data_IF_544531239575
#
_entry.id   IF_544531239575
#
_cell.length_a   1.000
_cell.length_b   1.000
_cell.length_c   1.000
_cell.angle_alpha   90.00
_cell.angle_beta   90.00
_cell.angle_gamma   90.00
#
_symmetry.space_group_name_H-M   'P 1'
#
loop_
_entity.id
_entity.type
_entity.pdbx_description
1 polymer ?
#
# COMPACT_ATOMS: atom_id res chain seq x y z
N UNK A 1 47.23 34.75 -81.72
CA UNK A 1 48.14 34.71 -80.24
C UNK A 1 46.86 35.43 -78.97
N UNK A 2 46.79 33.67 -78.16
CA UNK A 2 46.38 33.74 -76.83
C UNK A 2 46.31 34.89 -76.34
N UNK A 3 45.06 35.57 -75.60
CA UNK A 3 44.02 34.40 -74.68
C UNK A 3 42.98 35.63 -74.30
N UNK A 4 42.07 34.86 -73.71
CA UNK A 4 41.27 35.68 -72.75
C UNK A 4 39.78 36.12 -73.33
N UNK A 5 38.60 35.89 -73.48
CA UNK A 5 37.36 36.40 -73.04
C UNK A 5 37.39 36.68 -71.93
N UNK A 6 36.60 37.61 -70.72
CA UNK A 6 36.25 37.41 -70.20
C UNK A 6 34.39 38.08 -70.02
N UNK A 7 33.64 36.96 -70.28
CA UNK A 7 32.17 37.71 -70.07
C UNK A 7 31.54 37.66 -68.72
N UNK A 8 30.77 38.66 -68.11
CA UNK A 8 29.72 38.94 -67.16
C UNK A 8 29.21 37.94 -66.69
N UNK A 9 28.85 37.23 -65.63
CA UNK A 9 27.57 36.10 -65.66
C UNK A 9 27.03 37.41 -64.20
N UNK A 10 26.12 37.28 -64.24
CA UNK A 10 24.74 37.22 -63.65
C UNK A 10 24.71 37.46 -61.79
N UNK A 11 23.91 38.56 -61.90
CA UNK A 11 23.58 38.63 -60.14
C UNK A 11 23.04 38.00 -59.82
N UNK A 12 23.03 37.04 -58.25
CA UNK A 12 22.81 36.12 -58.09
C UNK A 12 22.04 36.96 -57.05
N UNK A 13 20.78 37.39 -56.49
CA UNK A 13 20.54 37.79 -55.29
C UNK A 13 19.89 36.85 -53.88
N UNK A 14 20.49 36.98 -53.33
CA UNK A 14 20.53 35.95 -51.61
C UNK A 14 18.72 36.42 -51.19
N UNK A 15 17.92 36.43 -51.51
CA UNK A 15 16.88 37.04 -50.63
C UNK A 15 16.99 35.78 -49.08
N UNK A 16 17.44 36.58 -48.43
CA UNK A 16 17.43 35.80 -46.59
C UNK A 16 16.47 36.21 -46.84
N UNK A 17 15.76 35.28 -46.45
CA UNK A 17 14.29 34.97 -45.45
C UNK A 17 14.39 35.05 -43.81
N UNK A 18 14.14 36.16 -43.47
CA UNK A 18 14.30 36.08 -41.98
C UNK A 18 13.13 35.07 -41.44
N UNK A 19 13.22 33.89 -41.58
CA UNK A 19 11.92 33.38 -40.64
C UNK A 19 12.19 33.33 -38.86
N UNK A 20 11.23 34.93 -38.54
CA UNK A 20 10.77 34.89 -37.00
C UNK A 20 10.57 33.76 -36.69
N UNK A 21 11.29 32.71 -35.84
CA UNK A 21 10.49 31.79 -35.33
C UNK A 21 10.34 32.47 -33.24
N UNK A 22 8.83 32.65 -34.28
CA UNK A 22 8.18 32.88 -32.20
C UNK A 22 8.66 31.81 -31.61
N UNK A 23 9.55 31.52 -30.44
CA UNK A 23 9.94 30.65 -29.30
C UNK A 23 8.51 31.20 -28.70
N UNK A 24 7.95 29.73 -28.67
CA UNK A 24 6.44 29.97 -27.40
C UNK A 24 7.66 29.15 -26.42
N UNK A 25 6.98 30.34 -25.42
CA UNK A 25 7.57 29.76 -24.24
C UNK A 25 7.26 27.96 -24.10
N UNK A 26 7.91 26.91 -23.66
CA UNK A 26 7.50 25.77 -22.82
C UNK A 26 7.30 26.00 -21.80
N UNK A 27 6.38 26.49 -21.09
CA UNK A 27 6.22 26.29 -19.76
C UNK A 27 6.65 25.02 -19.32
N UNK A 28 7.34 25.12 -17.95
CA UNK A 28 7.45 23.62 -17.25
C UNK A 28 6.65 23.15 -16.90
N UNK A 29 6.06 21.69 -17.67
CA UNK A 29 4.48 20.94 -17.20
C UNK A 29 5.18 21.07 -15.72
N UNK A 30 4.21 21.29 -15.00
CA UNK A 30 4.97 21.13 -13.46
C UNK A 30 4.33 19.62 -13.30
N UNK A 31 4.79 18.45 -12.73
CA UNK A 31 4.43 17.39 -12.77
C UNK A 31 3.16 17.96 -11.34
N UNK A 32 1.94 17.20 -11.90
CA UNK A 32 0.59 17.29 -10.83
C UNK A 32 1.70 17.25 -9.15
N UNK A 33 1.58 18.20 -8.48
CA UNK A 33 1.40 17.74 -7.31
C UNK A 33 0.95 16.35 -6.77
N UNK A 34 1.86 15.29 -6.36
CA UNK A 34 1.19 14.16 -5.64
C UNK A 34 0.41 14.30 -4.81
N UNK A 35 -0.64 13.55 -4.54
CA UNK A 35 -1.58 13.54 -3.62
C UNK A 35 -1.00 13.59 -2.54
N UNK A 36 -1.35 14.42 -1.74
CA UNK A 36 -1.13 14.20 0.15
C UNK A 36 -2.33 15.26 0.40
N UNK A 37 -3.05 13.97 2.01
CA UNK A 37 -4.17 14.20 2.73
C UNK A 37 -4.79 13.04 3.03
N UNK A 38 -6.28 13.30 3.28
CA UNK A 38 -6.87 12.28 3.40
C UNK A 38 -7.88 11.49 2.30
N UNK A 39 -8.30 9.99 2.54
CA UNK A 39 -9.08 9.86 1.53
C UNK A 39 -10.73 10.24 2.20
N UNK A 40 -11.36 11.14 1.18
CA UNK A 40 -12.26 11.65 1.40
C UNK A 40 -13.96 11.29 0.70
N UNK A 41 -13.49 10.39 -0.31
CA UNK A 41 -14.57 9.90 -1.27
C UNK A 41 -14.16 9.02 -1.86
N UNK A 42 -15.03 8.02 -2.51
CA UNK A 42 -15.01 7.04 -3.22
C UNK A 42 -15.61 7.29 -4.44
N UNK A 43 -14.97 7.37 -5.71
CA UNK A 43 -15.75 7.46 -7.19
C UNK A 43 -16.21 6.79 -7.59
N UNK A 44 -15.35 5.52 -7.91
CA UNK A 44 -15.57 4.33 -8.79
C UNK A 44 -14.59 3.33 -8.29
N UNK A 45 -15.28 2.11 -8.14
CA UNK A 45 -14.80 0.65 -8.37
C UNK A 45 -15.25 -0.46 -9.07
N UNK A 46 -13.58 -0.36 -9.55
CA UNK A 46 -14.07 -1.39 -11.26
C UNK A 46 -12.94 -2.73 -11.08
N UNK A 47 -13.98 -3.60 -11.35
CA UNK A 47 -13.24 -4.88 -11.83
C UNK A 47 -12.36 -5.82 -12.09
N UNK A 48 -11.51 -6.50 -12.75
CA UNK A 48 -10.86 -7.05 -13.93
C UNK A 48 -10.63 -8.37 -13.24
N UNK A 49 -11.24 -9.59 -13.58
CA UNK A 49 -10.92 -10.87 -12.12
C UNK A 49 -10.46 -9.99 -11.16
N UNK A 50 -9.25 -11.06 -10.39
CA UNK A 50 -9.02 -10.78 -9.41
C UNK A 50 -8.24 -9.23 -8.86
N UNK A 51 -8.64 -8.57 -9.53
CA UNK A 51 -7.89 -6.81 -9.70
C UNK A 51 -8.99 -5.96 -9.71
N UNK A 52 -8.83 -5.08 -8.60
CA UNK A 52 -10.07 -4.13 -8.18
C UNK A 52 -9.57 -2.75 -8.40
N UNK A 53 -9.83 -1.52 -9.26
CA UNK A 53 -9.40 -0.50 -9.15
C UNK A 53 -10.36 0.38 -8.71
N UNK A 54 -9.61 1.72 -7.65
CA UNK A 54 -11.03 2.22 -7.07
C UNK A 54 -10.42 3.53 -7.20
N UNK A 55 -11.13 4.69 -7.75
CA UNK A 55 -10.75 5.62 -7.64
C UNK A 55 -11.05 6.45 -6.49
N UNK A 56 -10.49 7.81 -5.93
CA UNK A 56 -10.79 8.63 -4.63
C UNK A 56 -10.93 10.19 -5.04
N UNK A 57 -11.38 11.03 -4.21
CA UNK A 57 -11.37 12.08 -4.18
C UNK A 57 -11.52 13.11 -5.51
N UNK A 58 -12.56 11.89 -6.12
CA UNK A 58 -13.02 13.19 -7.28
C UNK A 58 -11.88 12.80 -8.36
N UNK A 59 -11.34 11.61 -8.41
CA UNK A 59 -9.70 11.13 -8.99
C UNK A 59 -8.26 11.76 -9.17
N UNK A 60 -8.43 11.80 -7.75
CA UNK A 60 -6.68 12.92 -7.48
C UNK A 60 -6.18 11.79 -6.76
N UNK A 61 -6.74 10.33 -6.40
CA UNK A 61 -5.66 9.05 -6.23
C UNK A 61 -6.49 8.03 -6.54
N UNK A 62 -5.52 6.49 -6.68
CA UNK A 62 -6.08 6.04 -6.83
C UNK A 62 -5.73 4.68 -6.14
N UNK A 63 -6.51 3.78 -5.69
CA UNK A 63 -6.49 2.29 -4.74
C UNK A 63 -6.50 1.65 -6.03
N UNK A 64 -5.64 0.17 -5.76
CA UNK A 64 -5.43 -1.03 -6.74
C UNK A 64 -6.04 -2.79 -5.08
N UNK A 65 -6.90 -2.86 -5.45
CA UNK A 65 -6.85 -4.19 -4.46
C UNK A 65 -6.75 -5.11 -5.12
N UNK A 66 -5.97 -6.23 -4.82
CA UNK A 66 -5.36 -7.59 -5.52
C UNK A 66 -5.96 -8.26 -4.25
N UNK A 67 -6.79 -9.65 -4.99
CA UNK A 67 -6.95 -10.56 -4.28
C UNK A 67 -6.22 -12.02 -4.95
N UNK A 68 -5.52 -12.47 -3.84
CA UNK A 68 -4.61 -13.38 -3.72
C UNK A 68 -5.03 -14.74 -3.29
N UNK A 69 -5.72 -15.04 -2.27
CA UNK A 69 -6.81 -16.19 -1.59
C UNK A 69 -7.99 -15.33 -1.83
N UNK A 70 -9.09 -16.19 -1.31
CA UNK A 70 -9.91 -16.08 -1.00
C UNK A 70 -10.18 -14.97 0.29
N UNK A 71 -9.10 -15.34 1.21
CA UNK A 71 -8.97 -14.74 2.82
C UNK A 71 -7.99 -13.54 2.69
N UNK A 72 -7.15 -13.35 1.31
CA UNK A 72 -5.42 -12.74 1.77
C UNK A 72 -5.86 -11.89 0.31
N UNK A 73 -5.58 -10.65 0.45
CA UNK A 73 -5.32 -9.37 -0.18
C UNK A 73 -4.68 -8.21 -0.23
N UNK A 74 -4.07 -7.94 -1.00
CA UNK A 74 -3.40 -6.74 -0.82
C UNK A 74 -4.00 -5.38 -1.40
N UNK A 75 -3.92 -4.38 -0.75
CA UNK A 75 -4.89 -3.05 -0.85
C UNK A 75 -3.26 -2.02 -0.94
N UNK A 76 -3.84 -1.38 -2.25
CA UNK A 76 -2.42 -0.26 -2.56
C UNK A 76 -3.22 1.41 -2.54
N UNK A 77 -2.83 2.30 -2.17
CA UNK A 77 -3.07 3.88 -2.78
C UNK A 77 -1.91 4.28 -2.83
N UNK A 78 -1.91 4.45 -4.15
CA UNK A 78 -0.45 5.05 -4.70
C UNK A 78 -0.75 6.44 -5.32
N UNK A 79 -0.28 7.56 -4.85
CA UNK A 79 -0.80 8.97 -5.31
C UNK A 79 0.34 8.82 -6.85
N UNK A 80 1.43 8.29 -7.12
CA UNK A 80 2.09 8.29 -7.71
C UNK A 80 1.23 7.82 -9.42
N UNK A 81 0.61 6.37 -9.08
CA UNK A 81 -0.70 5.55 -10.06
C UNK A 81 0.86 4.38 -10.34
N UNK A 82 1.92 4.43 -10.41
CA UNK A 82 2.69 3.64 -10.68
C UNK A 82 2.27 2.11 -10.03
N UNK A 83 2.13 2.00 -8.32
CA UNK A 83 1.57 0.89 -8.08
C UNK A 83 2.85 -0.85 -8.28
N UNK A 84 3.48 -0.06 -8.36
CA UNK A 84 5.13 -0.97 -8.16
C UNK A 84 4.70 -2.79 -7.30
N UNK A 85 5.29 -3.50 -8.01
CA UNK A 85 5.21 -4.78 -7.19
C UNK A 85 5.73 -4.86 -6.04
N UNK A 86 7.29 -4.19 -5.84
CA UNK A 86 7.72 -4.87 -4.91
C UNK A 86 8.15 -3.16 -4.09
N UNK A 87 8.16 -3.34 -2.45
CA UNK A 87 7.56 -2.07 -1.72
C UNK A 87 9.65 -1.16 -1.55
N UNK A 88 9.86 0.05 -2.00
CA UNK A 88 11.10 0.69 -2.00
C UNK A 88 11.96 0.78 -0.91
N UNK A 89 12.78 -0.06 -0.95
CA UNK A 89 14.04 -0.02 0.19
C UNK A 89 14.54 1.33 0.53
N UNK A 90 14.68 1.13 1.68
CA UNK A 90 14.99 2.66 2.04
C UNK A 90 16.53 3.09 1.44
N UNK A 91 16.95 4.05 1.03
CA UNK A 91 18.36 4.90 0.85
C UNK A 91 19.05 5.24 1.89
N UNK A 92 18.92 5.15 3.13
CA UNK A 92 19.88 5.56 3.68
C UNK A 92 20.85 4.39 4.56
N UNK A 93 20.00 3.04 4.11
CA UNK A 93 20.90 1.74 4.46
C UNK A 93 21.91 1.54 3.87
N UNK A 94 22.98 1.05 4.32
CA UNK A 94 24.90 0.55 3.84
C UNK A 94 24.37 -0.52 2.93
N UNK A 95 24.34 -0.34 1.56
CA UNK A 95 24.02 -1.44 0.27
C UNK A 95 22.72 -1.53 -0.42
N UNK A 96 21.74 -0.75 -0.21
CA UNK A 96 20.64 -0.55 -0.27
C UNK A 96 20.43 -1.13 -1.88
N UNK A 97 21.28 -0.24 -3.08
CA UNK A 97 21.37 -0.47 -4.42
C UNK A 97 22.12 -2.07 -4.81
N UNK A 98 21.88 -2.18 -3.85
CA UNK A 98 22.22 -3.71 -4.24
C UNK A 98 21.46 -4.96 -3.47
N UNK A 99 20.86 -4.42 -2.96
CA UNK A 99 19.48 -5.21 -2.13
C UNK A 99 17.86 -5.84 -3.11
N UNK A 100 18.46 -7.05 -3.24
CA UNK A 100 17.31 -7.53 -4.04
C UNK A 100 16.14 -8.61 -3.30
N UNK A 101 16.47 -8.34 -2.11
CA UNK A 101 15.66 -9.38 -1.32
C UNK A 101 14.17 -8.52 -1.77
N UNK A 102 12.89 -9.32 -1.44
CA UNK A 102 11.23 -8.88 -1.56
C UNK A 102 11.02 -9.43 0.06
N UNK A 103 9.57 -8.67 0.50
CA UNK A 103 9.17 -8.83 1.37
C UNK A 103 8.18 -10.57 1.37
N UNK A 104 7.70 -10.53 0.08
CA UNK A 104 7.19 -11.32 -1.03
C UNK A 104 8.08 -12.22 -1.57
N UNK A 105 7.60 -13.74 -0.44
CA UNK A 105 8.34 -14.60 -1.24
C UNK A 105 8.57 -15.34 -2.37
N UNK A 106 7.00 -14.32 -3.41
CA UNK A 106 6.85 -14.70 -4.86
C UNK A 106 6.20 -13.56 -4.58
N UNK A 107 6.35 -13.21 -6.75
CA UNK A 107 4.91 -12.38 -6.97
C UNK A 107 3.69 -12.67 -6.83
N UNK A 108 3.06 -11.91 -6.43
CA UNK A 108 1.54 -11.70 -6.40
C UNK A 108 0.38 -12.29 -7.16
N UNK A 109 0.98 -12.28 -8.73
CA UNK A 109 1.01 -13.04 -9.76
C UNK A 109 1.06 -14.27 -10.15
N UNK A 110 1.88 -15.12 -8.87
CA UNK A 110 2.38 -16.37 -9.30
C UNK A 110 0.90 -17.45 -9.20
N UNK A 111 1.63 -18.24 -9.87
CA UNK A 111 0.72 -19.23 -10.33
C UNK A 111 0.32 -20.58 -8.55
N UNK A 112 0.85 -19.75 -7.78
CA UNK A 112 0.68 -20.41 -6.53
C UNK A 112 -0.34 -19.80 -5.47
N UNK A 113 -1.23 -18.60 -6.22
CA UNK A 113 -2.18 -18.10 -5.63
C UNK A 113 -3.39 -18.63 -6.45
N UNK A 114 -4.40 -18.69 -5.68
CA UNK A 114 -5.60 -18.97 -6.67
C UNK A 114 -6.53 -17.73 -7.20
N UNK A 115 -5.94 -16.34 -7.13
CA UNK A 115 -6.46 -15.28 -7.40
C UNK A 115 -7.96 -15.55 -8.06
N UNK A 116 -8.34 -15.46 -6.83
CA UNK A 116 -10.44 -15.63 -7.09
C UNK A 116 -10.56 -14.24 -7.86
N UNK A 117 -11.56 -14.39 -8.42
CA UNK A 117 -12.32 -13.43 -9.04
C UNK A 117 -13.27 -12.29 -8.29
N UNK A 118 -13.18 -11.15 -8.17
CA UNK A 118 -13.44 -9.81 -7.46
C UNK A 118 -15.05 -9.96 -8.06
N UNK A 119 -15.87 -9.73 -6.53
CA UNK A 119 -17.24 -9.43 -6.77
C UNK A 119 -17.52 -7.93 -6.67
N UNK A 120 -17.80 -6.80 -7.38
CA UNK A 120 -18.22 -5.70 -7.07
C UNK A 120 -19.66 -5.51 -6.71
N UNK A 121 -20.38 -4.94 -5.79
CA UNK A 121 -21.48 -4.75 -5.93
C UNK A 121 -21.49 -2.72 -5.19
N UNK A 122 -22.42 -2.27 -5.97
CA UNK A 122 -22.80 -0.79 -5.19
C UNK A 122 -24.23 -0.75 -4.75
N UNK A 123 -23.87 -0.88 -3.48
CA UNK A 123 -25.19 -0.52 -2.58
C UNK A 123 -26.04 0.40 -2.03
N UNK A 124 -25.45 1.60 -2.97
CA UNK A 124 -26.19 3.02 -2.51
C UNK A 124 -25.02 4.17 -2.06
N UNK A 125 -25.05 3.64 -0.80
CA UNK A 125 -24.32 4.44 0.10
C UNK A 125 -22.49 4.12 -0.04
N UNK A 126 -22.13 3.23 -0.12
CA UNK A 126 -20.92 1.98 -0.10
C UNK A 126 -20.63 0.95 -1.03
N UNK A 127 -19.75 0.72 -1.55
CA UNK A 127 -19.46 -0.38 -2.61
C UNK A 127 -18.69 -2.15 -1.37
N UNK A 128 -19.39 -2.91 -1.94
CA UNK A 128 -19.25 -3.82 -1.45
C UNK A 128 -18.17 -4.51 -2.53
N UNK A 129 -16.96 -4.94 -2.13
CA UNK A 129 -15.84 -5.66 -2.73
C UNK A 129 -15.68 -7.37 -2.24
N UNK A 130 -15.87 -8.27 -2.63
CA UNK A 130 -16.22 -9.65 -1.77
C UNK A 130 -15.33 -10.97 -3.22
N UNK A 131 -14.99 -11.86 -2.29
CA UNK A 131 -14.65 -12.65 -2.81
C UNK A 131 -15.75 -14.48 -1.94
N UNK A 132 -15.27 -15.06 -1.77
CA UNK A 132 -15.94 -16.27 -0.85
C UNK A 132 -15.74 -15.72 0.82
N UNK A 133 -14.61 -15.79 0.93
CA UNK A 133 -13.99 -15.56 2.74
C UNK A 133 -14.16 -14.01 3.31
N UNK A 134 -14.21 -13.29 2.41
CA UNK A 134 -13.65 -11.39 3.04
C UNK A 134 -14.37 -10.83 1.97
N UNK A 135 -15.49 -9.64 2.47
CA UNK A 135 -16.08 -8.66 2.07
C UNK A 135 -15.16 -7.35 2.73
N UNK A 136 -14.77 -6.42 1.55
CA UNK A 136 -14.06 -4.84 2.23
C UNK A 136 -15.55 -4.23 1.57
N UNK A 137 -15.49 -3.29 2.82
CA UNK A 137 -16.50 -1.97 1.75
C UNK A 137 -16.21 -0.83 2.42
N UNK A 138 -16.18 -0.42 1.28
CA UNK A 138 -16.00 1.26 1.20
C UNK A 138 -16.63 2.42 1.27
N UNK A 139 -17.03 3.31 2.21
CA UNK A 139 -18.15 3.99 2.48
C UNK A 139 -17.88 5.09 1.07
N UNK A 140 -18.57 5.60 0.66
CA UNK A 140 -18.99 6.57 -0.52
C UNK A 140 -18.34 7.61 -0.02
N UNK A 141 -18.83 8.29 1.10
CA UNK A 141 -18.84 9.83 1.19
C UNK A 141 -17.85 9.76 2.25
N UNK A 142 -16.81 9.03 2.84
CA UNK A 142 -15.90 9.52 3.58
C UNK A 142 -14.78 8.33 3.82
N UNK A 143 -14.53 7.57 2.24
CA UNK A 143 -13.33 6.52 1.88
C UNK A 143 -13.32 5.36 3.03
N UNK A 144 -13.72 5.59 3.82
CA UNK A 144 -13.45 4.82 5.22
C UNK A 144 -13.72 3.52 4.86
N UNK A 145 -12.74 2.27 5.16
CA UNK A 145 -12.87 0.78 4.72
C UNK A 145 -13.04 0.40 6.15
N UNK A 146 -14.25 -1.15 5.95
CA UNK A 146 -14.43 -2.09 6.83
C UNK A 146 -13.98 -3.32 6.19
N UNK A 147 -13.82 -4.52 7.00
CA UNK A 147 -13.65 -5.84 6.33
C UNK A 147 -14.58 -6.61 7.27
N UNK A 148 -15.18 -7.62 6.28
CA UNK A 148 -16.70 -8.56 7.34
C UNK A 148 -15.94 -10.13 6.45
N UNK A 149 -15.59 -10.50 7.35
CA UNK A 149 -15.62 -12.31 7.43
C UNK A 149 -16.77 -12.74 6.49
N UNK A 150 -16.17 -14.02 6.07
CA UNK A 150 -17.86 -14.60 5.23
C UNK A 150 -19.23 -14.47 5.70
N UNK A 151 -19.51 -14.79 7.53
CA UNK A 151 -20.78 -15.13 8.07
C UNK A 151 -20.97 -13.47 8.03
N UNK A 152 -20.48 -12.24 7.26
CA UNK A 152 -20.69 -10.77 7.29
C UNK A 152 -20.31 -9.98 8.52
N UNK A 153 -19.87 -10.82 9.58
CA UNK A 153 -19.46 -10.33 10.95
C UNK A 153 -18.07 -8.81 10.41
N UNK A 154 -18.32 -7.67 10.59
CA UNK A 154 -16.95 -6.78 10.88
C UNK A 154 -16.11 -6.74 11.83
N UNK A 155 -14.94 -7.23 11.17
CA UNK A 155 -13.74 -7.89 12.17
C UNK A 155 -12.57 -6.65 12.00
N UNK A 156 -12.70 -5.60 11.07
CA UNK A 156 -12.12 -4.92 10.99
C UNK A 156 -12.60 -3.43 10.56
N UNK A 157 -12.89 -2.23 10.88
CA UNK A 157 -13.44 -0.99 10.82
C UNK A 157 -12.03 0.20 10.79
N UNK A 158 -12.37 1.46 9.72
CA UNK A 158 -11.63 2.65 10.01
C UNK A 158 -12.50 3.23 10.74
N UNK A 159 -12.11 4.24 11.47
CA UNK A 159 -12.69 5.29 12.19
C UNK A 159 -12.31 6.68 11.96
N UNK A 160 -11.40 7.01 11.12
CA UNK A 160 -10.90 8.20 10.43
C UNK A 160 -10.41 7.76 8.87
N UNK A 161 -10.66 8.38 7.93
CA UNK A 161 -9.93 7.96 6.65
C UNK A 161 -8.64 7.54 6.95
N UNK A 162 -8.48 7.35 5.70
CA UNK A 162 -6.64 7.00 5.47
C UNK A 162 -5.96 8.26 5.16
N UNK A 163 -4.88 8.20 5.43
CA UNK A 163 -3.88 9.36 5.72
C UNK A 163 -2.89 8.80 4.50
N UNK A 164 -2.57 9.75 3.29
CA UNK A 164 -1.43 9.82 2.80
C UNK A 164 -0.78 11.02 2.76
N UNK A 165 0.73 10.73 3.01
CA UNK A 165 1.25 12.03 3.41
C UNK A 165 3.08 11.83 3.05
N UNK A 166 3.87 12.39 3.86
CA UNK A 166 4.89 11.91 3.66
C UNK A 166 5.22 10.96 5.63
N UNK A 167 3.89 10.57 6.00
CA UNK A 167 3.98 9.12 6.20
C UNK A 167 2.38 8.92 6.17
N UNK A 168 2.08 7.55 6.00
CA UNK A 168 0.63 6.81 6.16
C UNK A 168 0.30 6.64 7.19
N UNK A 169 -0.86 6.79 7.82
CA UNK A 169 -1.73 6.33 8.86
C UNK A 169 -3.20 6.00 8.58
N UNK A 170 -2.86 4.38 9.32
CA UNK A 170 -4.33 3.61 9.17
C UNK A 170 -5.34 3.76 10.17
N UNK A 171 -6.33 4.21 10.45
CA UNK A 171 -6.92 4.29 11.84
C UNK A 171 -7.74 3.45 12.16
N UNK A 172 -8.09 2.87 13.31
CA UNK A 172 -9.20 1.75 13.38
C UNK A 172 -10.10 1.81 14.69
N UNK A 173 -10.97 1.12 14.80
CA UNK A 173 -11.45 0.95 15.66
C UNK A 173 -10.54 -0.27 17.19
N UNK A 174 -11.17 -0.37 17.86
CA UNK A 174 -11.06 -1.22 19.17
C UNK A 174 -11.85 -1.98 19.70
N UNK A 175 -12.38 -3.03 19.84
CA UNK A 175 -13.30 -3.70 20.70
C UNK A 175 -12.55 -4.19 22.45
N UNK A 176 -12.97 -4.05 23.42
CA UNK A 176 -12.94 -3.98 24.91
C UNK A 176 -12.16 -5.73 25.23
N UNK A 177 -12.20 -6.68 24.51
CA UNK A 177 -11.90 -7.57 24.47
C UNK A 177 -11.10 -8.50 23.30
N UNK A 178 -11.02 -7.09 22.38
CA UNK A 178 -9.65 -7.28 21.27
C UNK A 178 -8.08 -7.17 21.68
N UNK A 179 -7.57 -8.10 21.38
CA UNK A 179 -6.12 -7.99 21.61
C UNK A 179 -5.29 -8.30 20.41
N UNK A 180 -3.53 -7.39 20.63
CA UNK A 180 -3.25 -7.37 19.03
C UNK A 180 -1.82 -8.30 19.34
N UNK A 181 -1.00 -8.84 18.68
CA UNK A 181 -0.35 -9.38 18.70
C UNK A 181 0.93 -9.12 17.12
N UNK A 182 2.49 -9.36 17.36
CA UNK A 182 2.74 -9.63 16.51
C UNK A 182 4.30 -8.51 16.60
N UNK A 183 4.40 -6.92 15.47
CA UNK A 183 5.47 -6.56 15.80
C UNK A 183 6.68 -6.89 15.77
N UNK A 184 7.48 -8.07 15.37
CA UNK A 184 8.98 -8.85 15.33
C UNK A 184 8.80 -9.03 17.25
N UNK A 185 10.28 -9.22 17.34
CA UNK A 185 10.96 -9.09 18.42
C UNK A 185 10.61 -7.88 19.34
N UNK A 186 9.81 -7.75 19.77
CA UNK A 186 9.31 -6.47 20.93
C UNK A 186 9.77 -6.55 22.31
N UNK A 187 10.93 -6.14 22.88
CA UNK A 187 11.63 -7.18 24.07
C UNK A 187 10.52 -7.11 25.31
N UNK A 188 10.42 -7.96 26.12
CA UNK A 188 9.48 -8.27 27.05
C UNK A 188 7.95 -8.27 27.23
N UNK A 189 7.68 -8.04 25.64
CA UNK A 189 6.51 -7.40 25.12
C UNK A 189 5.86 -8.64 24.26
N UNK A 190 4.44 -8.86 24.46
CA UNK A 190 3.81 -10.04 23.39
C UNK A 190 2.40 -9.25 22.51
N UNK A 191 1.32 -9.53 23.84
CA UNK A 191 0.22 -8.51 23.77
C UNK A 191 0.19 -7.06 24.16
N UNK A 192 -0.31 -5.88 22.60
CA UNK A 192 -0.20 -4.94 22.73
C UNK A 192 -1.35 -3.89 22.83
N UNK A 193 -2.21 -4.55 23.64
CA UNK A 193 -3.63 -3.68 23.40
C UNK A 193 -3.39 -2.67 24.83
N UNK A 194 -3.20 -1.68 24.06
CA UNK A 194 -3.29 -0.17 25.08
C UNK A 194 -1.78 0.23 24.97
N UNK A 195 -0.75 -0.58 24.32
CA UNK A 195 0.30 -0.11 24.14
C UNK A 195 0.76 0.46 22.80
N UNK A 196 1.83 1.24 22.24
CA UNK A 196 2.60 0.97 21.62
C UNK A 196 3.69 0.23 21.19
N UNK A 197 4.01 -0.05 20.05
CA UNK A 197 5.10 -0.80 19.56
C UNK A 197 6.04 0.23 18.61
N UNK A 198 7.07 0.12 18.75
CA UNK A 198 8.12 0.29 16.85
C UNK A 198 8.37 -0.48 16.18
N UNK A 199 8.03 -0.25 14.84
CA UNK A 199 8.49 -1.03 13.94
C UNK A 199 9.78 -0.83 13.12
N UNK A 200 10.70 -0.38 13.98
CA UNK A 200 11.82 -0.32 13.72
C UNK A 200 13.03 -0.81 14.14
N UNK A 201 14.20 -0.71 13.59
CA UNK A 201 15.85 -1.33 14.40
C UNK A 201 16.31 -1.07 15.02
N UNK A 202 15.84 -0.58 15.97
CA UNK A 202 16.61 0.14 17.23
C UNK A 202 18.03 -0.37 17.39
N UNK A 203 18.73 -1.29 17.34
CA UNK A 203 19.87 -2.28 17.61
C UNK A 203 19.88 -2.61 19.32
N UNK A 204 18.80 -2.38 20.07
CA UNK A 204 18.38 -3.00 20.82
C UNK A 204 18.02 -4.20 21.80
N UNK A 205 18.56 -4.60 22.99
CA UNK A 205 18.71 -6.15 23.30
C UNK A 205 17.97 -5.87 24.65
N UNK A 206 17.50 -4.80 25.40
CA UNK A 206 16.88 -4.90 26.83
C UNK A 206 15.67 -4.81 26.61
N UNK A 207 14.93 -4.95 27.68
CA UNK A 207 13.37 -4.93 27.79
C UNK A 207 12.76 -2.99 27.39
N UNK A 208 11.63 -3.29 26.71
CA UNK A 208 11.15 -2.04 26.13
C UNK A 208 11.93 -1.69 24.43
N UNK A 209 12.99 -2.51 24.57
CA UNK A 209 13.64 -2.09 23.16
C UNK A 209 12.99 -2.71 22.15
N UNK A 210 13.25 -2.76 20.76
CA UNK A 210 13.02 -3.63 19.73
C UNK A 210 14.42 -4.31 19.04
N UNK A 211 14.82 -5.63 19.34
CA UNK A 211 15.70 -6.34 18.79
C UNK A 211 15.59 -6.80 17.39
N UNK A 212 14.31 -7.38 16.72
CA UNK A 212 14.11 -7.65 15.75
C UNK A 212 12.59 -6.90 14.86
N UNK A 213 12.55 -5.89 14.26
CA UNK A 213 11.22 -5.20 14.00
C UNK A 213 10.67 -6.65 12.79
N UNK A 214 9.03 -6.61 12.81
CA UNK A 214 8.37 -7.01 12.11
C UNK A 214 6.82 -6.15 11.45
N UNK A 215 6.77 -5.85 10.17
CA UNK A 215 6.15 -4.61 10.08
C UNK A 215 4.19 -5.69 9.58
N UNK A 216 3.98 -7.05 10.66
CA UNK A 216 3.25 -7.53 10.61
C UNK A 216 2.58 -7.38 12.09
N UNK A 217 1.10 -6.91 12.07
CA UNK A 217 0.38 -7.83 13.43
C UNK A 217 -1.13 -8.14 12.83
N UNK A 218 -1.40 -9.14 13.93
CA UNK A 218 -2.91 -9.66 13.74
C UNK A 218 -3.87 -9.58 15.50
N UNK A 219 -5.16 -9.64 15.21
CA UNK A 219 -6.13 -9.20 16.31
C UNK A 219 -6.65 -10.41 16.20
N UNK A 220 -7.78 -10.42 17.10
CA UNK A 220 -8.20 -11.47 17.75
C UNK A 220 -9.43 -11.40 17.30
N UNK A 221 -9.96 -10.69 16.96
CA UNK A 221 -11.52 -10.06 16.10
C UNK A 221 -11.15 -10.93 14.57
N UNK A 222 -10.16 -11.63 13.88
CA UNK A 222 -9.90 -12.69 13.16
C UNK A 222 -9.24 -12.06 11.91
N UNK A 223 -8.34 -10.92 11.98
CA UNK A 223 -7.47 -10.11 10.69
C UNK A 223 -5.84 -9.90 10.94
N UNK A 224 -5.48 -9.79 10.29
CA UNK A 224 -3.53 -9.72 9.83
C UNK A 224 -3.49 -8.46 9.48
N UNK A 225 -2.56 -7.91 9.30
CA UNK A 225 -1.86 -6.93 8.55
C UNK A 225 -0.76 -7.28 8.66
N UNK A 226 -0.26 -6.79 7.44
CA UNK A 226 1.40 -7.10 6.90
C UNK A 226 1.82 -5.75 6.29
N UNK A 227 2.79 -4.66 6.60
CA UNK A 227 2.50 -3.41 5.81
C UNK A 227 3.77 -3.76 4.82
N UNK A 228 3.52 -3.83 3.72
CA UNK A 228 4.46 -4.30 2.56
C UNK A 228 5.65 -2.70 2.21
N UNK A 229 6.32 -2.49 3.34
CA UNK A 229 7.55 -1.30 3.47
C UNK A 229 8.89 -1.67 4.32
N UNK A 230 9.72 -1.40 3.81
CA UNK A 230 10.90 -1.17 4.14
C UNK A 230 11.35 -0.25 5.20
N UNK A 231 10.52 1.07 5.00
CA UNK A 231 10.28 2.27 6.05
C UNK A 231 9.83 1.90 7.21
N UNK A 232 10.75 2.72 8.12
CA UNK A 232 10.02 2.47 9.96
C UNK A 232 8.29 3.07 9.82
N UNK A 233 8.33 2.40 11.26
CA UNK A 233 6.57 2.82 11.43
C UNK A 233 6.90 2.41 13.42
N UNK A 234 5.40 2.79 13.39
CA UNK A 234 5.00 2.67 14.76
C UNK A 234 3.17 2.05 14.59
N UNK A 235 3.47 1.27 15.43
CA UNK A 235 1.96 0.68 15.60
C UNK A 235 1.39 1.22 17.03
N UNK A 236 0.43 1.82 17.48
CA UNK A 236 -0.18 1.98 18.69
C UNK A 236 -1.64 1.79 18.98
N UNK A 237 -1.85 0.85 19.91
CA UNK A 237 -2.74 -0.06 19.88
C UNK A 237 -3.50 0.80 21.34
N UNK A 238 -3.67 1.70 20.93
CA UNK A 238 -4.81 2.15 22.56
C UNK A 238 -3.98 3.48 22.94
N UNK A 239 -2.70 3.13 23.29
CA UNK A 239 -1.90 4.07 24.54
C UNK A 239 -2.39 5.27 24.41
N UNK A 240 -2.52 6.27 22.95
CA UNK A 240 -2.68 7.23 22.80
C UNK A 240 -4.04 7.56 23.09
N UNK A 241 -5.34 6.97 22.66
CA UNK A 241 -6.12 6.77 22.25
C UNK A 241 -6.87 5.34 23.12
N UNK A 242 -7.57 4.92 23.79
CA UNK A 242 -8.24 3.46 24.20
C UNK A 242 -8.89 3.03 23.79
N UNK A 243 -9.79 3.55 22.71
CA UNK A 243 -10.91 3.70 21.17
C UNK A 243 -10.47 3.45 19.89
N UNK A 244 -9.12 4.12 19.92
CA UNK A 244 -8.50 4.02 18.30
C UNK A 244 -7.02 3.39 17.99
N UNK A 245 -6.76 2.24 17.45
CA UNK A 245 -5.74 2.25 16.87
C UNK A 245 -5.32 2.47 15.94
N UNK A 246 -3.66 3.01 15.58
CA UNK A 246 -2.93 3.97 14.93
C UNK A 246 -1.83 2.94 14.72
N UNK A 247 -1.71 2.79 12.98
CA UNK A 247 -0.54 2.17 12.43
C UNK A 247 0.26 3.23 11.29
N UNK A 248 1.51 3.42 11.76
CA UNK A 248 1.96 4.63 10.78
C UNK A 248 3.43 3.97 10.42
N UNK A 249 3.34 4.23 8.87
CA UNK A 249 5.85 4.09 8.43
C UNK A 249 5.46 5.51 7.72
N UNK A 250 6.46 5.48 7.42
CA UNK A 250 8.17 6.85 7.03
C UNK A 250 7.77 6.51 5.57
N UNK A 251 6.14 6.44 4.87
CA UNK A 251 6.29 6.55 3.49
C UNK A 251 5.14 7.42 2.57
N UNK A 252 5.12 7.62 1.47
CA UNK A 252 4.45 8.52 0.60
C UNK A 252 3.36 7.41 0.24
N UNK A 253 2.58 6.05 0.10
CA UNK A 253 2.24 5.07 -0.46
C UNK A 253 1.09 4.32 1.04
N UNK A 254 0.54 3.97 0.55
CA UNK A 254 -0.28 2.97 1.85
C UNK A 254 -0.49 1.99 0.85
N UNK A 255 0.56 0.43 1.19
CA UNK A 255 0.50 -0.95 0.72
C UNK A 255 0.94 -1.42 1.77
N UNK A 256 -0.81 -2.53 2.08
CA UNK A 256 -0.58 -3.51 3.20
C UNK A 256 -1.22 -4.72 2.32
N UNK A 257 -1.16 -5.57 2.77
CA UNK A 257 -1.65 -7.55 2.62
C UNK A 257 -2.66 -6.80 4.12
N UNK A 258 -3.60 -7.77 3.73
CA UNK A 258 -5.02 -8.39 4.79
C UNK A 258 -4.96 -9.30 4.92
N UNK A 259 -5.23 -10.46 6.04
CA UNK A 259 -5.34 -11.75 6.01
C UNK A 259 -6.62 -11.97 6.79
N UNK A 260 -7.84 -12.54 6.08
CA UNK A 260 -8.73 -12.65 6.83
C UNK A 260 -8.98 -14.65 7.12
N UNK A 261 -9.07 -14.77 8.98
CA UNK A 261 -9.90 -15.79 9.24
C UNK A 261 -11.43 -16.04 9.69
N UNK A 262 -11.34 -16.85 8.84
CA UNK A 262 -12.95 -17.30 9.55
C UNK A 262 -13.49 -18.35 10.50
N UNK A 263 -12.19 -18.50 11.12
CA UNK A 263 -12.52 -19.74 11.97
C UNK A 263 -13.00 -18.88 13.62
N UNK A 264 -13.94 -19.78 14.32
CA UNK A 264 -14.65 -18.95 15.49
C UNK A 264 -13.60 -19.15 16.78
N UNK A 265 -12.41 -19.63 16.92
CA UNK A 265 -11.55 -19.84 18.36
C UNK A 265 -10.50 -19.39 18.09
N UNK A 266 -9.80 -18.12 19.17
CA UNK A 266 -8.66 -17.74 19.00
C UNK A 266 -7.75 -18.68 18.38
N UNK A 267 -7.52 -19.27 18.95
CA UNK A 267 -6.03 -20.59 18.62
C UNK A 267 -6.39 -20.26 16.82
N UNK A 268 -7.59 -20.90 16.54
CA UNK A 268 -7.73 -21.36 14.84
C UNK A 268 -7.24 -20.33 14.30
N UNK A 269 -7.94 -19.09 14.69
CA UNK A 269 -7.09 -17.78 13.97
C UNK A 269 -6.25 -17.78 13.66
N UNK A 270 -5.55 -17.80 15.20
CA UNK A 270 -3.73 -17.51 15.04
C UNK A 270 -3.12 -18.25 14.24
N UNK A 271 -3.71 -19.44 14.00
CA UNK A 271 -2.95 -20.56 12.85
C UNK A 271 -3.20 -20.50 11.58
N UNK A 272 -4.39 -20.35 11.11
CA UNK A 272 -4.73 -19.34 9.68
C UNK A 272 -4.19 -18.18 9.39
N UNK A 273 -4.32 -17.10 10.20
CA UNK A 273 -3.21 -16.16 10.31
C UNK A 273 -1.87 -15.75 10.39
N UNK A 274 -1.12 -16.59 10.62
CA UNK A 274 -0.15 -17.28 10.49
C UNK A 274 0.46 -17.79 9.37
N UNK A 275 -0.50 -18.79 8.99
CA UNK A 275 -0.44 -19.52 7.87
C UNK A 275 -0.34 -18.96 6.26
N UNK A 276 -1.24 -17.65 6.65
CA UNK A 276 -1.46 -17.05 5.26
C UNK A 276 -0.25 -15.86 5.39
N UNK A 277 0.25 -15.55 6.28
CA UNK A 277 1.72 -14.93 6.71
C UNK A 277 2.40 -15.29 5.92
N UNK A 278 2.83 -16.98 6.61
CA UNK A 278 3.79 -17.59 5.73
C UNK A 278 3.74 -17.79 4.43
N UNK A 279 2.59 -18.08 3.63
CA UNK A 279 2.29 -18.39 2.23
C UNK A 279 2.74 -17.14 1.33
N UNK A 280 2.42 -15.80 2.01
CA UNK A 280 3.02 -14.26 1.53
C UNK A 280 4.14 -14.21 1.25
N UNK A 281 4.96 -14.43 2.98
CA UNK A 281 6.63 -14.07 3.20
C UNK A 281 7.36 -15.22 3.10
N UNK A 282 7.29 -16.08 2.92
CA UNK A 282 7.83 -17.45 2.98
C UNK A 282 7.72 -18.66 4.11
N UNK A 283 7.47 -19.62 3.77
CA UNK A 283 7.61 -21.06 5.04
C UNK A 283 8.85 -20.80 6.20
N UNK A 284 8.81 -20.54 7.01
CA UNK A 284 9.93 -20.89 7.88
C UNK A 284 11.18 -21.99 7.57
N UNK A 285 12.50 -21.87 7.66
CA UNK A 285 13.11 -23.37 7.34
C UNK A 285 13.62 -23.82 8.85
N UNK A 286 13.32 -25.41 8.42
CA UNK A 286 13.87 -26.49 9.64
C UNK A 286 14.71 -26.24 9.47
N UNK A 287 15.68 -25.95 10.83
CA UNK A 287 16.92 -26.46 11.23
C UNK A 287 17.18 -28.15 11.05
N UNK A 288 18.49 -28.33 10.70
CA UNK A 288 19.19 -29.57 10.98
C UNK A 288 19.01 -29.96 12.35
#
# INVERSE_FOLDING_TARGET
MKFLKKVGVSALSLATAFSTALAIPTRPVSAAEEFRGQLESVDSVDANGNVVNVSYNNGAVTGKITFLENGIFRYNVDPSGEFEEYAEVRKDIPGWQNHTATIQAQSDESDKYSHPDANVSDKGTTWEISTADATIVLDKATAKMSIKNKDGKTIMREVQPLVIGNQTVQSLNTNDDEYFFGGGTQNGRFTHKGKSINIANESGWTDGEVSSPNPFYWSTEGYGVLRNTFQDGKYDFGEASKEVIATTHNESEFDAYYFVSNDAEVNDKAETLLSDYYEVTGNPLLLP
#
